data_IF_652563030323
#
_entry.id   IF_652563030323
#
_cell.length_a   1.000
_cell.length_b   1.000
_cell.length_c   1.000
_cell.angle_alpha   90.00
_cell.angle_beta   90.00
_cell.angle_gamma   90.00
#
_symmetry.space_group_name_H-M   'P 1'
#
loop_
_entity.id
_entity.type
_entity.pdbx_description
1 polymer ?
#
# COMPACT_ATOMS: atom_id res chain seq x y z
N UNK A 1 13.22 -10.60 -29.02
CA UNK A 1 11.77 -9.71 -28.56
C UNK A 1 11.59 -8.42 -27.91
N UNK A 2 11.11 -7.55 -28.15
CA UNK A 2 11.04 -6.38 -27.89
C UNK A 2 10.39 -6.11 -26.08
N UNK A 3 10.18 -5.24 -25.97
CA UNK A 3 9.95 -5.33 -23.84
C UNK A 3 8.46 -5.07 -24.00
N UNK A 4 8.16 -4.16 -25.20
CA UNK A 4 6.63 -4.46 -25.58
C UNK A 4 6.30 -5.59 -25.72
N UNK A 5 6.66 -6.04 -26.37
CA UNK A 5 6.39 -7.68 -27.18
C UNK A 5 6.36 -8.72 -25.86
N UNK A 6 7.62 -8.21 -24.72
CA UNK A 6 7.27 -9.38 -23.22
C UNK A 6 6.26 -8.77 -22.50
N UNK A 7 6.15 -7.85 -22.17
CA UNK A 7 5.28 -7.14 -21.58
C UNK A 7 3.62 -7.34 -22.00
N UNK A 8 3.14 -7.46 -23.32
CA UNK A 8 2.19 -7.76 -23.48
C UNK A 8 2.21 -9.40 -23.96
N UNK A 9 2.93 -10.08 -23.82
CA UNK A 9 2.46 -11.58 -22.97
C UNK A 9 2.73 -11.92 -21.98
N UNK A 10 3.29 -11.16 -20.87
CA UNK A 10 3.05 -11.60 -19.51
C UNK A 10 1.69 -10.74 -19.79
N UNK A 11 1.14 -9.98 -19.68
CA UNK A 11 -0.50 -9.71 -19.78
C UNK A 11 -1.03 -10.15 -19.99
N UNK A 12 -1.19 -10.63 -21.32
CA UNK A 12 -1.95 -12.15 -21.94
C UNK A 12 -2.06 -13.50 -21.11
N UNK A 13 -1.00 -13.69 -20.36
CA UNK A 13 -0.94 -14.71 -19.44
C UNK A 13 -1.64 -14.66 -18.25
N UNK A 14 -1.65 -13.27 -17.65
CA UNK A 14 -2.34 -12.91 -16.61
C UNK A 14 -1.30 -12.77 -15.70
N UNK A 15 -0.08 -12.73 -15.99
CA UNK A 15 1.37 -12.71 -14.91
C UNK A 15 1.42 -11.51 -13.99
N UNK A 16 0.56 -10.95 -13.70
CA UNK A 16 0.05 -8.94 -13.20
C UNK A 16 1.52 -9.05 -12.79
N UNK A 17 1.68 -9.91 -11.24
CA UNK A 17 2.57 -9.42 -10.27
C UNK A 17 4.28 -9.69 -11.21
N UNK A 18 4.44 -10.65 -11.99
CA UNK A 18 5.81 -10.39 -12.91
C UNK A 18 5.70 -9.09 -13.54
N UNK A 19 4.43 -8.48 -14.41
CA UNK A 19 4.52 -7.41 -15.27
C UNK A 19 5.01 -6.32 -14.82
N UNK A 20 4.10 -6.12 -12.98
CA UNK A 20 4.54 -5.35 -12.27
C UNK A 20 6.23 -4.90 -11.60
N UNK A 21 6.28 -5.80 -11.68
CA UNK A 21 7.95 -6.01 -10.70
C UNK A 21 9.29 -6.28 -12.12
N UNK A 22 8.93 -5.91 -13.28
CA UNK A 22 10.06 -6.63 -14.73
C UNK A 22 10.56 -5.59 -14.72
N UNK A 23 10.43 -4.12 -14.55
CA UNK A 23 11.46 -3.24 -14.85
C UNK A 23 12.42 -3.02 -13.80
N UNK A 24 11.42 -2.68 -12.65
CA UNK A 24 12.54 -2.80 -11.85
C UNK A 24 13.36 -3.96 -10.94
N UNK A 25 12.95 -5.49 -11.46
CA UNK A 25 13.66 -6.57 -11.03
C UNK A 25 15.15 -6.79 -12.35
N UNK A 26 14.50 -6.61 -13.64
CA UNK A 26 15.55 -6.39 -14.51
C UNK A 26 16.42 -5.17 -14.27
N UNK A 27 15.79 -4.06 -14.30
CA UNK A 27 17.07 -2.67 -13.67
C UNK A 27 18.27 -3.22 -12.54
N UNK A 28 17.59 -3.92 -11.64
CA UNK A 28 17.94 -4.10 -10.48
C UNK A 28 18.85 -4.93 -10.44
N UNK A 29 18.53 -6.19 -11.51
CA UNK A 29 18.98 -7.30 -11.72
C UNK A 29 20.56 -6.88 -12.76
N UNK A 30 20.58 -5.94 -13.30
CA UNK A 30 21.61 -5.65 -14.19
C UNK A 30 22.42 -5.02 -13.54
N UNK A 31 21.82 -3.97 -12.69
CA UNK A 31 23.13 -2.99 -11.59
C UNK A 31 23.82 -3.96 -10.76
N UNK A 32 23.13 -5.01 -9.93
CA UNK A 32 23.63 -5.76 -9.50
C UNK A 32 24.62 -6.94 -9.31
N UNK A 33 24.73 -7.20 -11.17
CA UNK A 33 25.44 -7.75 -11.81
C UNK A 33 24.81 -9.65 -11.31
N UNK A 34 23.29 -9.45 -10.96
CA UNK A 34 22.58 -10.43 -10.92
C UNK A 34 22.50 -11.58 -12.39
N UNK A 35 22.93 -12.81 -11.66
CA UNK A 35 22.33 -13.97 -13.17
C UNK A 35 21.07 -13.77 -13.62
N UNK A 36 20.92 -14.38 -14.72
CA UNK A 36 19.75 -14.30 -15.36
C UNK A 36 18.66 -15.49 -14.15
N UNK A 37 19.12 -16.35 -13.54
CA UNK A 37 18.39 -16.83 -12.91
C UNK A 37 17.63 -16.61 -12.03
N UNK A 38 18.79 -15.53 -10.63
CA UNK A 38 18.14 -14.99 -9.77
C UNK A 38 17.08 -13.70 -10.06
N UNK A 39 17.36 -13.02 -11.32
CA UNK A 39 16.38 -11.97 -11.92
C UNK A 39 14.50 -12.93 -12.49
N UNK A 40 14.97 -13.86 -12.37
CA UNK A 40 13.91 -15.01 -13.04
C UNK A 40 13.06 -15.23 -11.45
N UNK A 41 13.99 -15.66 -10.69
CA UNK A 41 13.66 -16.21 -9.15
C UNK A 41 13.02 -15.22 -8.61
N UNK A 42 13.26 -14.03 -9.03
CA UNK A 42 12.67 -12.72 -8.57
C UNK A 42 11.31 -12.23 -8.93
N UNK A 43 11.21 -12.36 -9.73
CA UNK A 43 10.17 -12.29 -10.97
C UNK A 43 9.50 -13.19 -10.39
N UNK A 44 9.12 -14.68 -10.41
CA UNK A 44 8.24 -15.82 -9.50
C UNK A 44 8.22 -15.49 -8.58
N UNK A 45 8.68 -15.03 -7.53
CA UNK A 45 8.33 -14.66 -6.05
C UNK A 45 7.40 -13.36 -6.16
N UNK A 46 7.33 -12.39 -7.12
CA UNK A 46 6.77 -11.03 -7.29
C UNK A 46 5.34 -11.91 -7.55
N UNK A 47 5.26 -12.56 -8.84
CA UNK A 47 3.74 -13.43 -8.90
C UNK A 47 3.43 -14.45 -8.05
N UNK A 48 3.89 -15.13 -7.48
CA UNK A 48 3.39 -15.90 -6.26
C UNK A 48 3.08 -14.61 -4.77
N UNK A 49 3.94 -13.73 -4.82
CA UNK A 49 3.48 -12.53 -3.59
C UNK A 49 1.87 -12.30 -4.26
N UNK A 50 1.99 -11.78 -5.40
CA UNK A 50 0.56 -10.84 -5.65
C UNK A 50 -0.90 -11.75 -5.66
N UNK A 51 -0.19 -13.51 -6.55
CA UNK A 51 -1.23 -14.23 -6.15
C UNK A 51 -2.08 -14.25 -4.59
N UNK A 52 -0.71 -14.19 -4.11
CA UNK A 52 -1.02 -14.32 -2.73
C UNK A 52 -2.21 -13.41 -1.67
N UNK A 53 -1.27 -12.12 -2.47
CA UNK A 53 -2.11 -11.06 -1.84
C UNK A 53 -4.04 -10.96 -2.72
N UNK A 54 -3.70 -11.02 -3.96
CA UNK A 54 -4.76 -11.45 -4.55
C UNK A 54 -5.76 -12.06 -4.01
N UNK A 55 -5.66 -13.38 -3.40
CA UNK A 55 -6.79 -14.47 -2.92
C UNK A 55 -6.98 -13.71 -1.32
N UNK A 56 -5.96 -13.31 -1.01
CA UNK A 56 -6.41 -12.50 0.66
C UNK A 56 -7.27 -11.77 0.25
N UNK A 57 -7.01 -10.59 -0.49
CA UNK A 57 -8.51 -9.38 -0.63
C UNK A 57 -9.63 -10.37 -1.33
N UNK A 58 -9.71 -11.73 -2.46
CA UNK A 58 -10.49 -12.05 -2.00
C UNK A 58 -11.58 -12.88 -1.35
N UNK A 59 -10.53 -13.42 -0.49
CA UNK A 59 -11.41 -13.91 0.61
C UNK A 59 -12.12 -12.79 1.61
N UNK A 60 -11.28 -11.46 2.23
CA UNK A 60 -11.70 -10.52 2.69
C UNK A 60 -13.03 -9.99 2.08
N UNK A 61 -13.10 -9.93 1.00
CA UNK A 61 -14.19 -9.27 -0.21
C UNK A 61 -15.54 -10.35 0.20
N UNK A 62 -15.23 -11.40 -0.04
CA UNK A 62 -16.12 -12.77 0.25
C UNK A 62 -16.75 -12.74 1.69
N UNK A 63 -15.92 -12.48 2.51
CA UNK A 63 -16.20 -12.60 3.65
C UNK A 63 -17.02 -11.55 4.14
N UNK A 64 -17.48 -10.65 3.27
CA UNK A 64 -18.05 -8.90 3.91
C UNK A 64 -18.04 -8.80 5.07
N UNK A 65 -16.53 -9.13 5.49
CA UNK A 65 -15.84 -8.33 7.33
C UNK A 65 -16.57 -6.75 6.65
N UNK A 66 -16.88 -6.17 7.95
CA UNK A 66 -17.52 -4.85 8.05
C UNK A 66 -15.93 -4.23 8.24
N UNK A 67 -15.79 -3.33 6.92
CA UNK A 67 -14.22 -2.53 6.91
C UNK A 67 -14.40 -1.89 8.61
N UNK A 68 -13.92 -1.70 9.82
CA UNK A 68 -14.20 -1.24 10.73
C UNK A 68 -13.67 0.47 10.39
N UNK A 69 -15.03 1.51 10.59
CA UNK A 69 -15.12 2.24 10.30
C UNK A 69 -14.61 3.18 11.58
N UNK A 70 -13.56 3.77 11.58
CA UNK A 70 -13.04 4.44 12.59
C UNK A 70 -14.22 5.64 12.92
N UNK A 71 -14.82 4.90 13.87
CA UNK A 71 -16.22 5.37 14.70
C UNK A 71 -15.08 6.00 15.53
N UNK A 72 -15.12 7.63 15.36
CA UNK A 72 -14.51 8.56 16.35
C UNK A 72 -15.14 8.88 17.80
N UNK A 73 -14.49 8.03 18.53
CA UNK A 73 -15.00 7.86 19.81
C UNK A 73 -14.98 9.23 20.06
N UNK A 74 -16.56 9.73 20.24
CA UNK A 74 -17.57 10.82 20.92
C UNK A 74 -16.91 10.97 22.12
N UNK A 75 -15.81 10.80 22.70
CA UNK A 75 -15.51 11.59 24.04
C UNK A 75 -16.19 12.73 24.18
N UNK A 76 -16.77 12.37 25.14
CA UNK A 76 -17.93 13.51 25.61
C UNK A 76 -17.06 14.98 26.03
N UNK A 77 -17.62 15.51 25.59
CA UNK A 77 -17.57 17.49 25.56
C UNK A 77 -18.12 17.74 26.33
N UNK A 78 -18.26 17.77 27.64
CA UNK A 78 -19.14 17.92 28.33
C UNK A 78 -18.19 18.01 30.21
N UNK A 79 -17.36 18.05 29.60
CA UNK A 79 -16.47 18.49 31.04
C UNK A 79 -15.25 19.73 31.12
N UNK A 80 -15.77 20.31 29.40
CA UNK A 80 -15.05 21.57 29.23
C UNK A 80 -15.79 23.04 29.50
N UNK A 81 -16.14 23.01 30.68
CA UNK A 81 -17.35 24.11 30.88
C UNK A 81 -17.29 24.75 31.95
N UNK A 82 -16.04 25.44 32.68
CA UNK A 82 -16.04 25.73 33.86
C UNK A 82 -14.66 26.21 34.21
N UNK A 83 -13.81 27.01 33.57
CA UNK A 83 -12.69 27.56 34.43
C UNK A 83 -11.87 28.36 33.05
N UNK A 84 -13.01 29.75 32.77
CA UNK A 84 -11.72 30.89 31.83
C UNK A 84 -12.87 32.55 32.31
N UNK A 85 -13.31 32.49 33.52
CA UNK A 85 -13.67 33.69 34.12
C UNK A 85 -12.96 33.89 35.05
N UNK A 86 -12.06 33.72 35.42
CA UNK A 86 -10.91 34.12 36.64
C UNK A 86 -9.78 34.29 36.35
N UNK A 87 -9.28 34.87 34.96
CA UNK A 87 -7.81 35.53 34.77
C UNK A 87 -8.21 36.61 33.66
N UNK A 88 -8.42 38.17 34.11
CA UNK A 88 -7.53 38.87 34.63
C UNK A 88 -6.89 39.50 33.94
N UNK A 89 -7.09 40.93 33.94
CA UNK A 89 -7.13 42.13 33.03
C UNK A 89 -5.41 41.93 32.43
N UNK A 90 -5.22 41.79 30.97
CA UNK A 90 -3.89 42.17 30.34
C UNK A 90 -4.62 43.42 29.77
N UNK A 91 -5.14 44.63 29.99
CA UNK A 91 -4.02 45.82 29.97
C UNK A 91 -3.65 45.86 28.32
N UNK A 92 -4.51 46.47 27.86
CA UNK A 92 -3.85 47.56 26.57
C UNK A 92 -3.45 48.46 26.32
N UNK A 93 -2.33 49.07 27.18
CA UNK A 93 -1.99 50.44 26.97
C UNK A 93 -0.67 50.43 25.93
N UNK A 94 -1.12 51.46 24.94
CA UNK A 94 -0.24 52.09 24.37
C UNK A 94 0.91 51.44 23.31
#
# INVERSE_FOLDING_TARGET
>A
MQRHEMMAALTGLGLKGMAGAFDEAVTTGLQRKRTTMEILADLLRAETTHRHAASIRYRMAAAKLPAVKDEPLRVSRRLFGLSYAAMGTWSIAA
#
